data_IF_394337313629
#
_entry.id   IF_394337313629
#
_cell.length_a   1.000
_cell.length_b   1.000
_cell.length_c   1.000
_cell.angle_alpha   90.00
_cell.angle_beta   90.00
_cell.angle_gamma   90.00
#
_symmetry.space_group_name_H-M   'P 1'
#
loop_
_entity.id
_entity.type
_entity.pdbx_description
1 polymer ?
#
# COMPACT_ATOMS: atom_id res chain seq x y z
N UNK A 1 -50.03 4.34 22.40
CA UNK A 1 -49.92 3.54 21.59
C UNK A 1 -48.45 3.36 21.65
N UNK A 2 -47.54 2.76 21.98
CA UNK A 2 -46.04 2.11 21.98
C UNK A 2 -45.22 2.13 20.85
N UNK A 3 -44.34 2.50 20.58
CA UNK A 3 -42.98 2.29 20.25
C UNK A 3 -41.97 2.58 20.39
N UNK A 4 -41.00 2.41 21.56
CA UNK A 4 -39.69 1.66 21.24
C UNK A 4 -38.86 1.81 19.53
N UNK A 5 -38.00 2.74 20.15
CA UNK A 5 -36.99 2.14 20.27
C UNK A 5 -35.63 1.83 18.87
N UNK A 6 -34.81 2.60 18.52
CA UNK A 6 -33.71 1.63 17.98
C UNK A 6 -33.02 3.06 17.72
N UNK A 7 -31.83 3.58 18.17
CA UNK A 7 -30.46 4.34 17.98
C UNK A 7 -29.74 3.70 17.63
N UNK A 8 -29.39 2.91 16.33
CA UNK A 8 -28.09 1.88 15.56
C UNK A 8 -27.22 2.84 16.19
N UNK A 9 -26.55 2.61 16.45
CA UNK A 9 -25.21 3.27 16.80
C UNK A 9 -24.37 2.22 15.97
N UNK A 10 -24.05 2.59 14.93
CA UNK A 10 -22.88 1.92 14.16
C UNK A 10 -21.66 2.79 14.06
N UNK A 11 -21.22 2.79 15.01
CA UNK A 11 -19.51 2.92 15.04
C UNK A 11 -18.75 1.69 14.33
N UNK A 12 -18.43 2.48 13.03
CA UNK A 12 -17.39 2.15 12.13
C UNK A 12 -15.65 2.51 12.98
N UNK A 13 -15.62 1.76 13.78
CA UNK A 13 -14.22 1.46 14.03
C UNK A 13 -13.89 0.41 12.91
N UNK A 14 -12.81 0.97 12.03
CA UNK A 14 -11.90 -0.02 10.90
C UNK A 14 -10.70 0.29 11.43
N UNK A 15 -9.77 -0.31 12.31
CA UNK A 15 -8.28 -0.12 12.26
C UNK A 15 -7.76 -1.39 12.24
N UNK A 16 -6.45 -1.12 11.29
CA UNK A 16 -6.31 -2.02 10.23
C UNK A 16 -5.15 -2.70 10.64
N UNK A 17 -5.35 -3.98 10.12
CA UNK A 17 -4.96 -5.62 10.46
C UNK A 17 -3.48 -5.04 9.88
N UNK A 18 -2.39 -5.53 11.58
CA UNK A 18 -1.21 -5.77 11.21
C UNK A 18 -0.32 -6.47 12.53
N UNK A 19 -1.00 -6.83 13.35
CA UNK A 19 -0.64 -8.15 14.59
C UNK A 19 -1.21 -9.61 14.57
N UNK A 20 -0.55 -10.05 13.85
CA UNK A 20 -0.92 -11.86 14.11
C UNK A 20 -0.13 -12.37 15.31
N UNK A 21 -0.49 -11.86 16.34
CA UNK A 21 0.08 -12.70 17.66
C UNK A 21 0.64 -11.71 19.13
N UNK A 22 0.09 -10.37 18.55
CA UNK A 22 0.58 -9.40 20.02
C UNK A 22 -0.14 -8.79 20.81
N UNK A 23 -0.53 -8.57 22.00
CA UNK A 23 -2.04 -8.22 22.15
C UNK A 23 -2.35 -6.83 22.05
N UNK A 24 -3.49 -6.27 22.16
CA UNK A 24 -3.95 -5.16 21.46
C UNK A 24 -3.26 -3.90 21.99
N UNK A 25 -2.91 -4.21 23.21
CA UNK A 25 -2.16 -2.84 24.03
C UNK A 25 -0.37 -2.32 23.32
N UNK A 26 -0.12 -3.97 23.34
CA UNK A 26 1.17 -3.59 23.00
C UNK A 26 1.31 -3.13 21.26
N UNK A 27 0.30 -4.01 20.55
CA UNK A 27 0.10 -3.37 19.07
C UNK A 27 0.16 -2.04 18.93
N UNK A 28 -0.93 -1.24 19.85
CA UNK A 28 -1.00 0.51 19.74
C UNK A 28 0.29 1.08 20.40
N UNK A 29 0.94 0.83 21.65
CA UNK A 29 2.18 1.45 21.88
C UNK A 29 3.51 1.51 20.75
N UNK A 30 3.22 -0.04 19.96
CA UNK A 30 4.63 -0.18 19.07
C UNK A 30 4.59 0.87 18.13
N UNK A 31 3.00 1.06 17.71
CA UNK A 31 2.72 1.95 16.13
C UNK A 31 2.71 3.41 16.64
N UNK A 32 2.13 4.02 17.66
CA UNK A 32 2.33 5.26 18.23
C UNK A 32 3.68 5.88 18.46
N UNK A 33 4.87 4.68 19.13
CA UNK A 33 6.49 4.70 18.82
C UNK A 33 6.78 4.69 18.16
N UNK A 34 6.45 4.14 16.73
CA UNK A 34 7.06 3.78 15.77
C UNK A 34 6.46 5.01 14.58
N UNK A 35 5.63 5.81 14.83
CA UNK A 35 5.04 7.20 14.59
C UNK A 35 5.78 8.20 14.98
N UNK A 36 5.82 8.23 16.16
CA UNK A 36 6.67 9.35 16.76
C UNK A 36 8.12 9.22 16.64
N UNK A 37 9.15 8.32 16.21
CA UNK A 37 10.05 7.97 15.72
C UNK A 37 10.54 8.22 14.58
N UNK A 38 9.34 8.32 13.36
CA UNK A 38 9.43 8.65 12.56
C UNK A 38 8.94 10.10 12.16
N UNK A 39 8.79 10.77 12.94
CA UNK A 39 8.31 12.36 12.66
C UNK A 39 9.70 12.86 13.70
N UNK A 40 10.46 12.30 14.43
CA UNK A 40 11.23 12.81 14.93
C UNK A 40 12.52 12.40 13.91
N UNK A 41 12.46 11.31 13.18
CA UNK A 41 13.77 11.35 11.80
C UNK A 41 13.47 12.33 10.96
N UNK A 42 12.09 12.19 10.90
CA UNK A 42 11.40 13.83 9.88
C UNK A 42 12.05 15.13 10.01
N UNK A 43 11.94 15.36 11.59
CA UNK A 43 12.42 16.82 11.56
C UNK A 43 13.92 17.03 11.93
N UNK A 44 14.41 15.38 12.22
CA UNK A 44 16.10 15.31 12.23
C UNK A 44 16.80 15.61 10.98
N UNK A 45 16.03 15.25 9.43
CA UNK A 45 16.48 15.39 7.99
C UNK A 45 16.86 14.06 8.32
N UNK A 46 16.54 12.94 8.91
CA UNK A 46 17.32 11.23 8.77
C UNK A 46 16.57 10.88 7.69
N UNK A 47 15.37 11.24 7.62
CA UNK A 47 14.28 10.29 6.56
C UNK A 47 15.10 10.59 5.46
N UNK A 48 16.24 9.68 4.71
CA UNK A 48 16.44 9.76 2.87
C UNK A 48 15.38 9.04 2.33
N UNK A 49 14.74 10.56 1.87
CA UNK A 49 14.17 10.42 0.65
C UNK A 49 14.49 10.39 -0.68
N UNK A 50 14.78 9.83 -1.55
CA UNK A 50 15.35 9.56 -2.69
C UNK A 50 14.12 10.45 -3.35
N UNK A 51 15.03 11.33 -4.55
CA UNK A 51 13.83 11.89 -5.39
C UNK A 51 13.28 11.05 -6.13
N UNK A 52 11.71 11.63 -6.50
CA UNK A 52 10.42 10.86 -7.48
C UNK A 52 11.52 10.10 -8.77
N UNK A 53 12.09 10.72 -9.53
CA UNK A 53 12.84 10.11 -10.11
C UNK A 53 13.95 8.54 -9.78
N UNK A 54 14.55 8.59 -8.80
CA UNK A 54 14.85 7.42 -8.20
C UNK A 54 14.27 6.30 -8.06
N UNK A 55 12.83 6.73 -7.64
CA UNK A 55 11.93 5.81 -6.96
C UNK A 55 11.21 5.04 -8.46
N UNK A 56 11.23 5.62 -9.66
CA UNK A 56 11.10 5.02 -10.37
C UNK A 56 11.58 4.41 -11.69
N UNK A 57 13.07 4.83 -11.43
CA UNK A 57 14.26 4.03 -11.87
C UNK A 57 14.25 2.90 -11.09
N UNK A 58 14.34 2.59 -9.82
CA UNK A 58 14.27 1.57 -9.02
C UNK A 58 12.81 0.92 -9.29
N UNK A 59 12.03 1.33 -9.53
CA UNK A 59 10.84 0.48 -10.04
C UNK A 59 10.79 -0.36 -11.50
N UNK A 60 11.09 0.67 -11.92
CA UNK A 60 11.48 -0.33 -13.74
C UNK A 60 12.84 -0.96 -13.55
N UNK A 61 13.51 -0.61 -13.04
CA UNK A 61 15.00 -2.17 -12.81
C UNK A 61 14.43 -3.10 -12.03
N UNK A 62 13.17 -2.95 -11.64
CA UNK A 62 12.46 -4.42 -11.09
C UNK A 62 12.13 -5.66 -12.45
N UNK A 63 11.47 -4.70 -13.61
CA UNK A 63 11.40 -5.64 -15.06
C UNK A 63 12.40 -6.14 -15.22
N UNK A 64 13.44 -5.82 -15.01
CA UNK A 64 14.95 -6.37 -15.75
C UNK A 64 14.74 -7.83 -15.18
N UNK A 65 14.47 -8.41 -14.35
CA UNK A 65 14.44 -9.45 -13.87
C UNK A 65 13.30 -10.55 -14.78
N UNK A 66 12.23 -9.91 -15.65
CA UNK A 66 11.54 -10.78 -16.42
C UNK A 66 12.19 -10.56 -17.67
N UNK A 67 11.54 -12.08 -17.85
CA UNK A 67 12.25 -12.72 -19.23
C UNK A 67 12.13 -11.37 -20.35
N UNK A 68 12.69 -10.81 -21.69
CA UNK A 68 12.75 -10.50 -22.76
C UNK A 68 11.60 -10.56 -23.53
N UNK A 69 10.67 -9.57 -24.13
CA UNK A 69 9.09 -9.00 -24.97
C UNK A 69 8.64 -9.06 -23.77
N UNK A 70 7.55 -9.46 -23.86
CA UNK A 70 6.14 -9.56 -23.69
C UNK A 70 5.81 -9.19 -22.02
N UNK A 71 6.63 -10.27 -21.13
CA UNK A 71 6.96 -9.93 -19.66
C UNK A 71 7.64 -8.95 -19.48
N UNK A 72 8.32 -8.62 -20.03
CA UNK A 72 9.36 -7.80 -19.10
C UNK A 72 8.61 -5.95 -19.82
N UNK A 73 7.63 -5.91 -20.72
CA UNK A 73 6.87 -4.76 -21.69
C UNK A 73 5.83 -4.89 -20.63
N UNK A 74 5.18 -5.20 -20.34
CA UNK A 74 3.42 -5.48 -19.27
C UNK A 74 4.08 -5.42 -17.91
N UNK A 75 5.69 -5.36 -17.11
CA UNK A 75 5.69 -5.19 -16.14
C UNK A 75 5.83 -3.85 -16.22
N UNK A 76 6.39 -3.12 -17.34
CA UNK A 76 6.47 -1.52 -17.53
C UNK A 76 5.55 -0.95 -17.73
N UNK A 77 4.66 -1.13 -18.52
CA UNK A 77 3.29 -0.46 -18.41
C UNK A 77 2.73 -0.63 -17.30
N UNK A 78 2.90 -1.76 -16.17
CA UNK A 78 2.21 -1.81 -14.96
C UNK A 78 2.58 -1.01 -13.89
N UNK A 79 3.98 -0.84 -14.02
CA UNK A 79 4.69 0.50 -13.08
C UNK A 79 4.52 1.88 -13.96
N UNK A 80 4.62 2.49 -15.13
CA UNK A 80 4.20 3.52 -15.59
C UNK A 80 2.82 4.13 -15.69
N UNK A 81 1.28 2.77 -15.55
CA UNK A 81 0.43 2.87 -15.32
C UNK A 81 -0.42 2.90 -16.75
N UNK A 82 0.16 2.38 -17.48
CA UNK A 82 0.01 2.25 -19.06
C UNK A 82 -0.28 1.04 -19.62
N UNK A 83 -1.05 1.52 -20.94
CA UNK A 83 -1.28 -0.12 -21.80
C UNK A 83 -2.92 -0.66 -20.60
N UNK A 84 -3.01 -2.00 -20.37
CA UNK A 84 -4.24 -2.02 -19.67
C UNK A 84 -3.80 -2.66 -18.21
N UNK A 85 -3.59 -1.45 -17.86
CA UNK A 85 -3.91 -1.90 -16.30
C UNK A 85 -4.44 -1.04 -15.38
N UNK A 86 -4.81 -1.68 -14.61
CA UNK A 86 -5.84 -0.91 -13.72
C UNK A 86 -4.98 -1.09 -12.00
N UNK A 87 -5.38 0.54 -11.91
CA UNK A 87 -5.25 0.60 -10.50
C UNK A 87 -6.33 1.11 -9.59
N UNK A 88 -6.39 0.03 -8.42
CA UNK A 88 -7.10 0.19 -6.80
C UNK A 88 -6.45 0.67 -5.98
N UNK A 89 -6.89 2.04 -4.94
CA UNK A 89 -6.42 2.06 -4.14
C UNK A 89 -6.53 1.90 -3.07
N UNK A 90 -6.79 2.19 -1.69
CA UNK A 90 -6.91 1.55 -0.24
C UNK A 90 -7.12 -0.02 -0.13
N UNK A 91 -6.14 -0.50 -0.68
CA UNK A 91 -6.31 -2.53 -0.14
C UNK A 91 -6.48 -2.02 1.50
N UNK A 92 -6.65 -3.15 1.59
CA UNK A 92 -6.54 -3.49 3.45
C UNK A 92 -5.48 -3.19 4.30
N UNK A 93 -4.34 -2.88 3.99
CA UNK A 93 -3.35 -2.44 4.69
C UNK A 93 -2.49 -1.12 4.31
N UNK A 94 -3.61 -0.31 3.14
CA UNK A 94 -3.11 0.90 2.65
C UNK A 94 -2.14 1.41 1.66
N UNK A 95 -2.29 0.64 1.18
CA UNK A 95 -1.56 0.24 -0.28
C UNK A 95 -2.18 0.70 -1.67
N UNK A 96 -1.33 1.02 -2.68
CA UNK A 96 -1.73 1.19 -3.98
C UNK A 96 -1.64 -0.55 -4.34
N UNK A 97 -2.47 -1.63 -5.07
CA UNK A 97 -2.76 -1.76 -6.24
C UNK A 97 -2.75 -1.83 -7.45
N UNK A 98 -1.82 -2.38 -8.56
CA UNK A 98 -1.73 -2.18 -9.82
C UNK A 98 -1.93 -3.50 -10.58
N UNK A 99 -2.11 -3.83 -11.64
CA UNK A 99 -2.86 -5.05 -11.74
C UNK A 99 -2.86 -4.94 -13.26
N UNK A 100 -2.01 -5.41 -14.33
CA UNK A 100 -1.81 -5.74 -15.53
C UNK A 100 -2.03 -7.03 -16.20
N UNK A 101 -2.70 -7.15 -17.23
CA UNK A 101 -2.95 -8.36 -17.89
C UNK A 101 -1.98 -8.75 -18.99
N UNK A 102 -1.37 -9.86 -19.37
CA UNK A 102 0.16 -10.40 -19.84
C UNK A 102 -0.99 -11.57 -21.26
N UNK A 103 -0.88 -11.39 -22.44
CA UNK A 103 -1.45 -11.76 -23.68
C UNK A 103 -0.52 -13.28 -23.15
N UNK A 104 -1.49 -13.85 -23.39
CA UNK A 104 -1.28 -15.48 -23.68
C UNK A 104 -0.28 -15.30 -24.64
N UNK A 105 0.83 -16.60 -24.99
CA UNK A 105 1.72 -16.65 -25.94
C UNK A 105 0.98 -17.93 -26.82
N UNK A 106 0.22 -17.53 -28.02
CA UNK A 106 -0.17 -19.00 -28.61
C UNK A 106 1.23 -19.72 -29.01
#
# INVERSE_FOLDING_TARGET
>A
MRSLAYITSVALIAASAALAGMPQAQAQTASQREAAAATQAKSQGQLNTKGQDQYQQNALRRCERQPAGAARESCQQRVMGQGNTTTTGSVQSGGILSTNELPAKN
#
